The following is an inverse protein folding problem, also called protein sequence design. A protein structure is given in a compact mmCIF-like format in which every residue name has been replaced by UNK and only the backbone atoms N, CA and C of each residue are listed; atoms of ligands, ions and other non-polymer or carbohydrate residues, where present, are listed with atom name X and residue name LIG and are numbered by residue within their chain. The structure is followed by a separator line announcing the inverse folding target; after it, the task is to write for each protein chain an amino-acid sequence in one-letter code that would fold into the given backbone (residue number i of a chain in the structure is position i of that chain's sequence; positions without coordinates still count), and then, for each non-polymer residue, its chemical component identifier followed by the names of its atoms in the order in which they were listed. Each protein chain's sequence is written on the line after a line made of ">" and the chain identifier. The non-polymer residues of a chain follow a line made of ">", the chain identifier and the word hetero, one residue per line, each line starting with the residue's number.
data_IF_602185039118
#
_entry.id   IF_602185039118
#
_cell.length_a   1.000
_cell.length_b   1.000
_cell.length_c   1.000
_cell.angle_alpha   90.00
_cell.angle_beta   90.00
_cell.angle_gamma   90.00
#
_symmetry.space_group_name_H-M   'P 1'
#
loop_
_entity.id
_entity.type
_entity.pdbx_description
1 polymer ?
#
# COMPACT_ATOMS: atom_id res chain seq x y z
N UNK A 1 -49.25 71.52 4.03
CA UNK A 1 -48.22 71.69 4.03
C UNK A 1 -48.10 69.79 4.06
N UNK A 2 -47.55 68.66 3.70
CA UNK A 2 -46.80 67.65 4.07
C UNK A 2 -45.14 67.83 4.11
N UNK A 3 -44.75 67.04 5.28
CA UNK A 3 -43.25 66.68 4.90
C UNK A 3 -43.09 65.18 4.62
N UNK A 4 -42.49 64.79 3.85
CA UNK A 4 -42.43 63.59 3.71
C UNK A 4 -41.29 62.71 4.48
N UNK A 5 -41.76 61.67 5.51
CA UNK A 5 -40.88 60.65 6.23
C UNK A 5 -39.98 60.02 5.21
N UNK A 6 -38.68 60.37 6.03
CA UNK A 6 -37.26 59.62 5.53
C UNK A 6 -37.41 58.45 6.12
N UNK A 7 -37.29 57.52 5.29
CA UNK A 7 -36.80 55.92 5.52
C UNK A 7 -35.84 55.92 6.61
N UNK A 8 -36.27 55.60 7.94
CA UNK A 8 -34.76 54.92 9.01
C UNK A 8 -34.14 53.31 8.26
N UNK A 9 -32.73 54.27 7.74
CA UNK A 9 -32.01 53.03 7.42
C UNK A 9 -31.64 52.54 8.89
N UNK A 10 -32.15 50.74 9.40
CA UNK A 10 -31.60 50.47 10.33
C UNK A 10 -29.87 50.22 10.30
N UNK A 11 -29.24 51.11 10.76
CA UNK A 11 -27.63 51.03 10.50
C UNK A 11 -27.98 49.70 12.38
N UNK A 12 -27.46 48.72 11.27
CA UNK A 12 -27.17 47.00 11.94
C UNK A 12 -26.28 47.18 12.91
N UNK A 13 -26.81 47.49 14.10
CA UNK A 13 -25.64 47.48 14.77
C UNK A 13 -24.74 46.45 15.19
N UNK A 14 -23.43 46.84 14.99
CA UNK A 14 -22.42 45.07 15.70
C UNK A 14 -22.05 45.50 16.65
N UNK A 15 -22.19 44.74 17.64
CA UNK A 15 -22.08 44.89 18.67
C UNK A 15 -20.98 44.14 19.07
N UNK A 16 -20.05 45.24 19.55
CA UNK A 16 -18.07 44.92 19.69
C UNK A 16 -18.09 43.79 20.59
N UNK A 17 -17.79 42.38 20.47
CA UNK A 17 -17.77 41.42 21.00
C UNK A 17 -18.26 40.25 20.57
N UNK A 18 -19.06 40.39 19.55
CA UNK A 18 -20.11 38.93 18.68
C UNK A 18 -18.40 38.15 18.17
N UNK A 19 -17.75 39.02 17.45
CA UNK A 19 -16.51 37.85 17.02
C UNK A 19 -15.62 36.85 17.68
N UNK A 20 -16.06 37.42 18.76
CA UNK A 20 -14.54 36.35 19.42
C UNK A 20 -15.30 34.76 20.39
N UNK A 21 -16.62 34.64 20.25
CA UNK A 21 -17.07 33.19 20.25
C UNK A 21 -17.30 32.81 18.70
N UNK A 22 -17.65 33.47 17.93
CA UNK A 22 -17.63 33.06 16.52
C UNK A 22 -15.90 32.53 15.98
N UNK A 23 -15.22 33.44 16.17
CA UNK A 23 -13.55 32.75 15.96
C UNK A 23 -13.56 31.73 16.61
N UNK A 24 -13.74 31.78 17.77
CA UNK A 24 -12.99 30.06 18.74
C UNK A 24 -13.80 28.84 18.08
N UNK A 25 -15.33 29.07 17.67
CA UNK A 25 -16.01 28.19 17.27
C UNK A 25 -15.39 27.52 15.55
N UNK A 26 -14.71 28.61 14.90
CA UNK A 26 -14.02 28.57 13.48
C UNK A 26 -12.95 28.32 14.17
N UNK A 27 -12.53 28.60 14.94
CA UNK A 27 -10.64 27.94 15.50
C UNK A 27 -10.75 26.60 15.46
N UNK A 28 -12.14 25.71 16.13
CA UNK A 28 -12.11 24.42 17.07
C UNK A 28 -12.62 23.55 15.76
N UNK A 29 -13.18 24.28 14.55
CA UNK A 29 -13.48 23.38 13.57
C UNK A 29 -12.67 23.30 12.23
N UNK A 30 -11.85 24.34 12.61
CA UNK A 30 -10.34 24.12 11.10
C UNK A 30 -9.34 22.89 12.23
N UNK A 31 -9.14 23.65 13.78
CA UNK A 31 -8.32 22.51 13.94
C UNK A 31 -8.58 21.44 14.01
N UNK A 32 -10.16 20.84 14.43
CA UNK A 32 -10.50 19.41 14.36
C UNK A 32 -11.05 19.06 12.40
N UNK A 33 -11.07 20.06 11.70
CA UNK A 33 -10.53 19.50 10.11
C UNK A 33 -8.82 19.41 10.02
N UNK A 34 -7.97 20.20 10.30
CA UNK A 34 -6.64 19.63 9.71
C UNK A 34 -5.98 18.60 10.57
N UNK A 35 -6.74 18.55 12.05
CA UNK A 35 -5.98 16.86 12.29
C UNK A 35 -6.26 15.65 11.77
N UNK A 36 -7.74 15.69 11.27
CA UNK A 36 -8.60 15.13 10.42
C UNK A 36 -8.00 14.77 9.08
N UNK A 37 -7.33 15.53 8.37
CA UNK A 37 -6.47 15.92 7.17
C UNK A 37 -5.47 15.05 7.36
N UNK A 38 -4.75 15.34 8.35
CA UNK A 38 -3.39 14.88 8.42
C UNK A 38 -3.90 12.81 9.14
N UNK A 39 -4.46 12.48 9.96
CA UNK A 39 -4.34 11.26 10.00
C UNK A 39 -4.67 11.05 8.46
N UNK A 40 -5.77 11.06 7.92
CA UNK A 40 -6.01 10.71 6.77
C UNK A 40 -5.02 10.43 5.30
N UNK A 41 -4.15 11.56 5.89
CA UNK A 41 -2.48 11.34 5.56
C UNK A 41 -1.61 10.27 5.61
N UNK A 42 -1.55 10.26 7.05
CA UNK A 42 -0.93 9.34 7.77
C UNK A 42 -1.11 7.68 7.24
N UNK A 43 -2.49 7.99 7.03
CA UNK A 43 -2.95 6.26 6.74
C UNK A 43 -2.76 5.94 5.67
N UNK A 44 -2.66 6.69 4.59
CA UNK A 44 -2.45 6.53 3.11
C UNK A 44 -0.64 6.67 3.04
N UNK A 45 -0.10 7.14 3.81
CA UNK A 45 1.55 6.97 3.92
C UNK A 45 1.62 5.86 4.76
N UNK A 46 1.11 5.37 5.23
CA UNK A 46 1.43 4.05 6.09
C UNK A 46 1.39 2.77 4.96
N UNK A 47 0.36 3.02 4.10
CA UNK A 47 -0.32 1.85 3.08
C UNK A 47 0.69 2.11 2.57
N UNK A 48 1.04 3.14 1.65
CA UNK A 48 2.78 3.13 0.56
C UNK A 48 3.59 2.34 0.92
N UNK A 49 4.32 2.23 2.23
CA UNK A 49 5.01 2.13 2.92
C UNK A 49 5.41 0.51 2.75
N UNK A 50 4.02 -0.09 3.02
CA UNK A 50 3.87 -1.51 3.42
C UNK A 50 3.27 -1.70 1.44
N UNK A 51 3.31 -1.07 0.69
CA UNK A 51 3.22 -1.51 -0.60
C UNK A 51 4.83 -1.37 -1.38
N UNK A 52 5.39 0.09 -1.14
CA UNK A 52 6.62 0.38 -1.29
C UNK A 52 7.84 -0.85 -0.56
N UNK A 53 7.57 -1.71 0.24
CA UNK A 53 8.09 -3.24 0.90
C UNK A 53 7.90 -4.38 -0.18
N UNK A 54 6.37 -4.28 -0.23
CA UNK A 54 6.24 -5.58 -1.40
C UNK A 54 6.88 -5.18 -2.71
N UNK A 55 6.73 -3.84 -3.07
CA UNK A 55 7.43 -3.84 -4.64
C UNK A 55 8.91 -4.01 -4.64
N UNK A 56 9.04 -3.94 -3.65
CA UNK A 56 11.10 -4.16 -3.52
C UNK A 56 11.16 -5.71 -3.47
N UNK A 57 10.51 -6.17 -2.28
CA UNK A 57 10.15 -7.47 -2.14
C UNK A 57 9.93 -8.48 -3.63
N UNK A 58 9.63 -8.06 -4.61
CA UNK A 58 9.09 -8.40 -5.89
C UNK A 58 10.22 -8.57 -7.09
N UNK A 59 10.79 -7.23 -6.46
CA UNK A 59 11.89 -6.64 -7.45
C UNK A 59 13.27 -7.50 -7.08
N UNK A 60 13.77 -7.92 -5.62
CA UNK A 60 15.06 -8.62 -5.18
C UNK A 60 14.71 -9.63 -5.97
N UNK A 61 12.98 -10.85 -5.85
CA UNK A 61 12.63 -11.97 -6.00
C UNK A 61 13.07 -12.22 -7.83
N UNK A 62 12.44 -10.86 -8.44
CA UNK A 62 12.98 -10.95 -10.03
C UNK A 62 14.20 -11.01 -10.50
N UNK A 63 15.20 -10.12 -9.53
CA UNK A 63 16.48 -10.31 -9.50
C UNK A 63 17.46 -11.40 -9.13
N UNK A 64 17.05 -12.03 -8.77
CA UNK A 64 17.43 -13.25 -8.02
C UNK A 64 17.47 -14.49 -9.34
N UNK A 65 16.70 -14.41 -10.38
CA UNK A 65 16.60 -15.25 -11.33
C UNK A 65 17.74 -15.18 -12.49
N UNK A 66 19.01 -15.95 -11.83
CA UNK A 66 20.24 -16.16 -12.14
C UNK A 66 19.99 -17.17 -13.63
N UNK A 67 20.52 -16.41 -14.68
CA UNK A 67 20.12 -16.94 -16.22
C UNK A 67 21.13 -18.60 -16.44
N UNK A 68 22.26 -18.17 -15.26
CA UNK A 68 22.85 -19.82 -15.25
C UNK A 68 22.14 -21.03 -14.44
N UNK A 69 20.90 -20.18 -13.17
CA UNK A 69 20.78 -21.69 -13.15
C UNK A 69 19.44 -22.60 -13.98
N UNK A 70 19.24 -21.31 -14.96
CA UNK A 70 18.11 -21.95 -16.26
C UNK A 70 18.88 -22.76 -17.47
N UNK A 71 20.22 -22.50 -17.66
CA UNK A 71 21.16 -23.27 -18.14
C UNK A 71 21.56 -24.43 -17.58
N UNK A 72 21.68 -24.34 -16.20
CA UNK A 72 21.83 -25.51 -15.67
C UNK A 72 20.89 -26.93 -15.48
N UNK A 73 19.72 -26.70 -15.85
CA UNK A 73 18.65 -27.01 -15.54
C UNK A 73 18.73 -27.44 -13.79
N UNK A 74 18.81 -26.55 -12.64
CA UNK A 74 18.96 -26.63 -11.51
C UNK A 74 17.32 -27.25 -11.07
N UNK A 75 17.21 -27.98 -10.38
CA UNK A 75 15.88 -28.89 -10.08
C UNK A 75 15.07 -27.80 -8.79
N UNK A 76 15.79 -27.00 -7.93
CA UNK A 76 15.79 -25.89 -6.79
C UNK A 76 14.52 -25.33 -7.58
N UNK A 77 14.85 -24.43 -8.46
CA UNK A 77 14.46 -22.98 -9.56
C UNK A 77 13.08 -23.73 -10.01
N UNK A 78 13.01 -25.14 -10.86
CA UNK A 78 11.45 -26.01 -10.79
C UNK A 78 10.68 -26.20 -9.80
N UNK A 79 11.26 -26.15 -8.58
CA UNK A 79 9.80 -26.89 -7.21
C UNK A 79 9.56 -25.36 -7.15
N UNK A 80 9.47 -24.28 -7.23
CA UNK A 80 9.24 -22.83 -7.09
C UNK A 80 8.18 -22.13 -8.41
N UNK A 81 8.99 -22.80 -9.41
CA UNK A 81 8.11 -22.08 -10.70
C UNK A 81 7.13 -23.07 -11.50
N UNK A 82 6.44 -22.13 -11.40
CA UNK A 82 4.96 -22.75 -12.03
C UNK A 82 3.81 -21.71 -11.37
N UNK A 83 2.21 -21.95 -12.24
CA UNK A 83 1.53 -21.34 -12.08
C UNK A 83 0.61 -21.20 -10.86
N UNK A 84 1.13 -21.93 -10.23
CA UNK A 84 1.12 -22.14 -8.86
C UNK A 84 1.10 -20.93 -7.76
N UNK A 85 0.23 -20.40 -6.87
CA UNK A 85 0.00 -19.43 -6.28
C UNK A 85 0.53 -20.29 -4.84
N UNK A 86 1.46 -19.41 -4.25
CA UNK A 86 2.03 -20.24 -2.40
C UNK A 86 1.58 -18.66 -1.49
N UNK A 87 1.05 -19.24 -0.63
CA UNK A 87 1.28 -18.19 0.43
C UNK A 87 1.78 -18.39 1.58
N UNK A 88 2.38 -17.46 2.11
CA UNK A 88 3.59 -17.02 2.90
C UNK A 88 4.73 -17.41 2.97
N UNK A 89 5.62 -17.61 3.88
CA UNK A 89 6.85 -17.35 4.52
C UNK A 89 7.60 -18.57 4.28
N UNK A 90 7.07 -19.17 5.02
CA UNK A 90 7.47 -20.62 6.30
C UNK A 90 7.67 -21.92 5.11
N UNK A 91 6.96 -21.82 4.25
CA UNK A 91 7.64 -22.96 2.93
C UNK A 91 8.68 -22.74 2.44
N UNK A 92 9.42 -21.65 1.96
CA UNK A 92 10.17 -20.94 1.45
C UNK A 92 11.30 -22.26 1.00
N UNK A 93 11.40 -22.37 0.28
CA UNK A 93 13.04 -23.32 -0.10
C UNK A 93 14.08 -22.71 0.37
N UNK A 94 15.11 -22.86 0.62
CA UNK A 94 16.23 -21.57 1.02
C UNK A 94 17.09 -21.28 -0.72
N UNK A 95 17.18 -20.15 -0.67
CA UNK A 95 17.81 -19.59 -1.91
C UNK A 95 16.69 -19.40 -2.88
N UNK A 96 15.86 -19.82 -2.97
CA UNK A 96 14.32 -19.46 -4.05
C UNK A 96 14.34 -17.58 -3.83
N UNK A 97 13.52 -17.59 -5.08
CA UNK A 97 12.93 -16.33 -5.10
C UNK A 97 12.06 -16.20 -4.22
N UNK A 98 11.28 -16.64 -3.90
CA UNK A 98 10.23 -16.69 -2.85
C UNK A 98 10.96 -16.19 -1.26
N UNK A 99 11.94 -17.13 -1.25
CA UNK A 99 12.86 -17.01 0.49
C UNK A 99 13.17 -15.32 0.61
N UNK A 100 14.09 -14.95 -1.04
CA UNK A 100 14.66 -13.73 -0.97
C UNK A 100 13.24 -12.86 -0.49
N UNK A 101 12.50 -12.87 -1.51
CA UNK A 101 11.10 -12.01 -1.11
C UNK A 101 10.40 -12.08 0.42
N UNK A 102 10.11 -12.81 0.47
CA UNK A 102 10.07 -13.08 2.37
C UNK A 102 10.81 -12.43 3.08
N UNK A 103 12.38 -13.08 2.81
CA UNK A 103 13.59 -12.21 3.35
C UNK A 103 13.46 -10.30 3.14
N UNK A 104 13.21 -9.60 2.19
CA UNK A 104 13.17 -8.75 1.88
C UNK A 104 12.13 -8.07 2.71
N UNK A 105 10.48 -8.34 2.10
CA UNK A 105 9.53 -8.32 2.43
C UNK A 105 9.66 -7.92 4.17
N UNK A 106 10.22 -8.56 4.81
CA UNK A 106 10.25 -8.78 6.52
C UNK A 106 10.94 -7.60 6.79
N UNK A 107 12.38 -7.44 6.33
CA UNK A 107 13.29 -6.44 6.50
C UNK A 107 12.58 -5.11 6.39
N UNK A 108 11.94 -4.59 5.01
CA UNK A 108 11.36 -3.23 5.50
C UNK A 108 10.34 -3.36 5.76
N UNK A 109 9.19 -4.08 6.32
CA UNK A 109 7.97 -4.36 6.97
C UNK A 109 8.35 -3.64 8.95
N UNK A 110 9.42 -4.38 9.40
CA UNK A 110 10.15 -4.41 10.64
C UNK A 110 10.62 -2.84 10.78
N UNK A 111 11.41 -2.16 9.37
CA UNK A 111 12.35 -1.51 9.71
C UNK A 111 11.20 0.01 9.37
N UNK A 112 10.24 -0.09 8.85
CA UNK A 112 9.43 0.72 8.32
C UNK A 112 7.63 0.84 8.15
N UNK A 113 7.21 -0.43 8.59
CA UNK A 113 5.79 -0.34 8.89
C UNK A 113 5.58 0.16 10.41
N UNK A 114 4.09 1.28 9.76
CA UNK A 114 2.99 1.47 11.12
C UNK A 114 2.15 1.47 11.11
N UNK A 115 1.20 1.33 11.59
CA UNK A 115 -0.19 0.98 11.83
C UNK A 115 -0.64 -0.45 11.50
N UNK A 116 -0.37 -0.93 11.40
CA UNK A 116 -0.15 -2.64 11.29
C UNK A 116 -0.64 -2.99 12.53
N UNK A 117 -1.93 -3.74 12.11
CA UNK A 117 -2.40 -4.36 13.25
C UNK A 117 -2.19 -5.51 13.70
N UNK A 118 -1.29 -6.56 12.79
CA UNK A 118 -0.56 -8.11 12.67
C UNK A 118 0.46 -7.77 12.88
N UNK A 119 1.07 -8.66 13.00
CA UNK A 119 2.96 -8.27 13.56
C UNK A 119 3.62 -8.52 12.00
N UNK A 120 4.99 -7.84 11.77
CA UNK A 120 5.04 -8.16 10.00
C UNK A 120 5.46 -9.37 9.68
N UNK A 121 6.14 -10.72 10.92
CA UNK A 121 5.79 -12.43 10.63
C UNK A 121 4.37 -12.73 9.84
N UNK A 122 3.15 -12.07 10.81
CA UNK A 122 1.47 -12.77 10.15
C UNK A 122 1.28 -11.72 9.07
N UNK A 123 1.77 -10.63 8.77
CA UNK A 123 1.24 -10.15 7.18
C UNK A 123 2.09 -10.88 6.05
N UNK A 124 3.28 -11.16 6.24
CA UNK A 124 4.46 -11.90 5.70
C UNK A 124 3.66 -12.93 5.06
N UNK A 125 3.01 -14.19 5.82
CA UNK A 125 2.17 -15.08 5.69
C UNK A 125 1.14 -14.74 4.75
N UNK A 126 0.33 -13.81 5.04
CA UNK A 126 -0.88 -13.75 3.87
C UNK A 126 -0.17 -13.38 2.57
N UNK A 127 0.76 -12.86 2.67
CA UNK A 127 1.30 -12.79 1.32
C UNK A 127 0.95 -13.92 0.58
N UNK A 128 0.54 -13.48 -1.20
CA UNK A 128 0.03 -14.72 -2.02
C UNK A 128 1.09 -14.35 -3.39
N UNK A 129 2.43 -15.67 -3.37
CA UNK A 129 3.44 -14.97 -4.16
C UNK A 129 3.30 -16.23 -5.53
N UNK A 130 3.73 -15.76 -6.77
CA UNK A 130 3.38 -16.72 -7.93
C UNK A 130 4.69 -15.97 -8.72
N UNK A 131 4.75 -17.15 -8.98
CA UNK A 131 6.59 -17.54 -9.54
C UNK A 131 6.48 -18.02 -11.13
N UNK A 132 6.85 -16.97 -12.30
CA UNK A 132 7.01 -17.79 -13.11
C UNK A 132 8.31 -17.66 -13.84
N UNK A 133 8.72 -18.75 -14.46
CA UNK A 133 10.22 -19.17 -14.90
C UNK A 133 10.43 -18.35 -16.25
N UNK A 134 9.33 -17.77 -16.71
CA UNK A 134 9.26 -17.36 -17.97
C UNK A 134 9.08 -18.16 -19.32
N UNK A 135 9.39 -18.29 -20.43
CA UNK A 135 9.50 -19.01 -21.48
C UNK A 135 7.95 -19.67 -22.50
N UNK A 136 6.85 -19.20 -21.39
CA UNK A 136 5.67 -18.64 -22.39
C UNK A 136 5.17 -17.57 -21.77
N UNK A 137 4.52 -17.08 -22.73
CA UNK A 137 3.03 -15.80 -22.28
C UNK A 137 2.32 -16.07 -20.68
N UNK A 138 3.03 -15.41 -19.90
CA UNK A 138 2.29 -15.61 -18.43
C UNK A 138 1.77 -14.44 -18.00
N UNK A 139 0.70 -14.07 -17.06
CA UNK A 139 -0.27 -13.14 -16.49
C UNK A 139 -0.50 -13.15 -15.30
N UNK A 140 0.08 -12.44 -14.63
CA UNK A 140 0.00 -11.57 -13.12
C UNK A 140 -1.72 -11.34 -12.91
N UNK A 141 -2.37 -12.21 -12.71
CA UNK A 141 -4.05 -11.30 -12.54
C UNK A 141 -4.01 -11.23 -11.28
N UNK A 142 -4.30 -9.73 -11.04
CA UNK A 142 -4.72 -9.24 -9.40
C UNK A 142 -6.55 -9.06 -8.86
N UNK A 143 -6.93 -9.67 -7.72
CA UNK A 143 -7.87 -9.49 -7.13
C UNK A 143 -9.03 -8.60 -7.21
N UNK A 144 -8.31 -7.26 -7.35
CA UNK A 144 -9.24 -6.08 -7.00
C UNK A 144 -8.70 -5.02 -7.88
N UNK A 145 -8.25 -5.49 -9.62
CA UNK A 145 -8.31 -4.23 -10.24
C UNK A 145 -6.97 -3.61 -10.99
N UNK A 146 -5.78 -4.14 -10.02
CA UNK A 146 -4.34 -3.73 -10.85
C UNK A 146 -4.55 -4.20 -12.24
N UNK A 147 -4.56 -3.69 -13.46
CA UNK A 147 -4.10 -4.12 -14.72
C UNK A 147 -3.09 -5.05 -14.88
N UNK A 148 -3.83 -6.22 -15.56
CA UNK A 148 -3.28 -7.62 -15.49
C UNK A 148 -1.53 -7.50 -16.16
N UNK A 149 -0.37 -8.24 -15.49
CA UNK A 149 1.24 -7.75 -16.32
C UNK A 149 1.22 -9.29 -16.77
N UNK A 150 1.07 -9.32 -18.16
CA UNK A 150 1.86 -9.92 -19.20
C UNK A 150 2.67 -10.09 -19.37
N UNK A 151 3.62 -10.95 -19.42
CA UNK A 151 5.49 -11.44 -19.99
C UNK A 151 5.52 -12.68 -20.35
N UNK A 152 6.97 -13.01 -21.17
CA UNK A 152 7.33 -14.13 -21.54
C UNK A 152 8.67 -14.25 -20.66
N UNK A 153 9.33 -13.17 -20.25
CA UNK A 153 10.66 -13.29 -19.17
C UNK A 153 10.33 -13.66 -17.89
N UNK A 154 10.98 -14.15 -16.92
CA UNK A 154 10.51 -14.46 -15.78
C UNK A 154 9.87 -13.65 -14.70
N UNK A 155 8.98 -13.87 -14.17
CA UNK A 155 8.18 -12.51 -13.66
C UNK A 155 7.69 -12.85 -12.20
N UNK A 156 7.92 -12.43 -10.94
CA UNK A 156 7.21 -12.50 -9.38
C UNK A 156 5.80 -11.80 -9.59
N UNK A 157 4.90 -12.43 -9.18
CA UNK A 157 3.76 -11.46 -8.22
C UNK A 157 3.66 -11.83 -7.22
N UNK A 158 3.14 -10.72 -6.36
CA UNK A 158 2.53 -10.69 -4.84
C UNK A 158 1.08 -10.19 -4.80
N UNK A 159 0.62 -10.75 -3.72
CA UNK A 159 -0.65 -9.97 -3.34
C UNK A 159 -0.75 -10.16 -1.74
N UNK A 160 -1.42 -9.17 -0.83
CA UNK A 160 -1.63 -8.94 0.54
C UNK A 160 -2.97 -8.04 0.69
N UNK A 161 -3.41 -8.33 1.94
CA UNK A 161 -4.57 -7.40 2.43
C UNK A 161 -3.56 -7.37 3.94
N UNK A 162 -3.13 -6.49 4.43
CA UNK A 162 -2.99 -6.39 5.24
C UNK A 162 -3.72 -5.86 6.63
N UNK A 163 -3.79 -6.10 7.84
CA UNK A 163 -4.79 -5.65 8.60
C UNK A 163 -4.22 -4.45 9.13
N UNK A 164 -4.59 -2.94 9.13
CA UNK A 164 -4.14 -1.92 9.63
C UNK A 164 -5.13 -1.12 10.02
N UNK A 165 -5.11 -0.50 11.27
CA UNK A 165 -5.95 0.51 12.01
C UNK A 165 -6.51 1.62 11.16
N UNK A 166 -7.65 1.79 11.44
CA UNK A 166 -8.65 2.72 10.22
C UNK A 166 -8.01 4.30 10.48
N UNK A 167 -8.85 4.88 10.04
CA UNK A 167 -9.04 6.74 10.00
C UNK A 167 -9.47 6.72 11.86
N UNK A 168 -8.51 7.56 12.49
CA UNK A 168 -8.27 8.31 13.52
C UNK A 168 -8.66 7.39 14.46
N UNK A 169 -8.28 6.13 14.36
CA UNK A 169 -8.57 5.10 15.33
C UNK A 169 -9.58 3.66 15.15
N UNK A 170 -10.52 4.27 14.37
CA UNK A 170 -11.43 3.40 14.27
C UNK A 170 -11.97 2.43 13.37
N UNK A 171 -12.08 1.36 14.04
CA UNK A 171 -11.94 0.32 13.23
C UNK A 171 -10.77 -0.80 12.47
N UNK A 172 -10.49 -1.35 11.79
CA UNK A 172 -9.95 -1.79 11.33
C UNK A 172 -10.53 -1.59 9.30
N UNK A 173 -9.13 -1.69 8.37
CA UNK A 173 -8.85 -0.81 7.36
C UNK A 173 -7.61 -2.01 6.69
N UNK A 174 -8.29 -3.00 5.60
CA UNK A 174 -7.68 -3.94 4.93
C UNK A 174 -7.36 -3.73 3.76
N UNK A 175 -6.71 -3.07 3.01
CA UNK A 175 -6.19 -2.46 1.50
C UNK A 175 -5.57 -3.58 0.95
N UNK A 176 -6.22 -3.68 -0.87
CA UNK A 176 -5.22 -4.70 -1.50
C UNK A 176 -4.11 -4.17 -2.23
N UNK A 177 -3.10 -4.64 -1.35
CA UNK A 177 -1.79 -4.25 -2.30
C UNK A 177 -1.50 -5.52 -2.85
N UNK A 178 -0.80 -5.03 -4.47
CA UNK A 178 -0.14 -5.47 -5.15
C UNK A 178 0.78 -5.37 -6.00
N UNK A 179 1.61 -6.07 -6.18
CA UNK A 179 2.96 -6.03 -6.40
C UNK A 179 3.40 -7.32 -7.80
N UNK A 180 4.24 -6.80 -8.72
CA UNK A 180 4.40 -7.26 -9.79
C UNK A 180 6.35 -6.99 -10.20
N UNK A 181 7.47 -8.00 -10.46
CA UNK A 181 8.15 -7.41 -11.41
C UNK A 181 8.58 -8.55 -12.41
N UNK A 182 9.33 -8.11 -13.53
CA UNK A 182 9.89 -8.78 -14.70
C UNK A 182 11.13 -8.92 -14.37
N UNK A 183 11.74 -9.91 -14.83
CA UNK A 183 13.47 -10.20 -15.20
C UNK A 183 13.90 -8.90 -16.07
N UNK A 184 14.18 -8.12 -15.75
CA UNK A 184 14.35 -7.27 -16.64
C UNK A 184 15.93 -7.61 -17.39
N UNK A 185 16.12 -8.09 -18.98
CA UNK A 185 17.19 -8.33 -19.55
C UNK A 185 18.32 -7.37 -19.39
N UNK A 186 18.00 -5.87 -19.67
CA UNK A 186 18.63 -4.39 -19.96
C UNK A 186 19.70 -4.46 -18.70
N UNK A 187 20.94 -5.30 -18.78
CA UNK A 187 21.95 -4.51 -18.54
C UNK A 187 22.72 -5.75 -19.03
#
# INVERSE_FOLDING_TARGET
>A
MRFPHAPHRSLRRREPGQALPLAAIVLVALLALLTTAMEVQERFYQRQVVEDALQQATRSAAQSFRYEDFAANRSTFVVESGTATRSGCASAPAGSARAIACHVFLVNLRAAARGLIDTPEQVAEQVSWTIYAGGSAQTCTFPHGRAPVTSSAPMVCASVRPRMVGLLGWGEWAPQLDAADVLDRSQ
#
